data_IF_690362531845
#
_entry.id   IF_690362531845
#
_cell.length_a   1.000
_cell.length_b   1.000
_cell.length_c   1.000
_cell.angle_alpha   90.00
_cell.angle_beta   90.00
_cell.angle_gamma   90.00
#
_symmetry.space_group_name_H-M   'P 1'
#
loop_
_entity.id
_entity.type
_entity.pdbx_description
1 polymer ?
#
# COMPACT_ATOMS: atom_id res chain seq x y z
N UNK A 1 -16.89 -12.28 6.25
CA UNK A 1 -15.95 -12.29 5.47
C UNK A 1 -15.01 -13.06 5.20
N UNK A 2 -14.40 -13.86 4.35
CA UNK A 2 -13.31 -15.11 4.21
C UNK A 2 -12.19 -14.32 4.23
N UNK A 3 -10.97 -14.54 4.96
CA UNK A 3 -9.80 -13.84 5.07
C UNK A 3 -8.73 -15.12 4.78
N UNK A 4 -7.95 -15.00 3.43
CA UNK A 4 -7.03 -16.11 3.24
C UNK A 4 -5.67 -15.40 3.63
N UNK A 5 -4.58 -16.13 3.38
CA UNK A 5 -3.14 -16.19 3.38
C UNK A 5 -2.77 -15.94 1.88
N UNK A 6 -1.70 -15.19 1.59
CA UNK A 6 -0.67 -15.50 0.76
C UNK A 6 0.80 -14.90 1.30
N UNK A 7 1.63 -15.24 0.78
CA UNK A 7 2.77 -15.33 1.06
C UNK A 7 3.88 -15.42 -0.21
N UNK A 8 5.14 -14.70 0.07
CA UNK A 8 6.12 -13.93 -0.83
C UNK A 8 7.56 -13.98 -0.41
N UNK A 9 8.49 -14.12 -1.30
CA UNK A 9 9.68 -13.78 -0.43
C UNK A 9 10.24 -12.83 -1.02
N UNK A 10 11.03 -12.11 -0.12
CA UNK A 10 11.81 -11.15 0.09
C UNK A 10 13.59 -11.47 0.31
N UNK A 11 14.27 -10.32 -0.44
CA UNK A 11 15.50 -10.70 0.59
C UNK A 11 15.60 -9.91 1.59
N UNK A 12 16.85 -10.11 2.16
CA UNK A 12 17.05 -9.33 3.67
C UNK A 12 16.97 -7.95 3.05
N UNK A 13 17.33 -7.41 2.53
CA UNK A 13 18.19 -6.34 1.97
C UNK A 13 16.23 -5.62 1.93
N UNK A 14 15.53 -6.14 1.11
CA UNK A 14 14.12 -5.78 0.44
C UNK A 14 13.22 -5.66 1.93
N UNK A 15 13.60 -6.64 3.00
CA UNK A 15 13.01 -6.82 3.83
C UNK A 15 13.12 -5.54 4.65
N UNK A 16 14.43 -5.07 4.73
CA UNK A 16 14.71 -4.14 5.91
C UNK A 16 13.92 -2.58 4.92
N UNK A 17 13.98 -2.73 3.91
CA UNK A 17 13.58 -1.71 3.14
C UNK A 17 12.24 -1.03 3.32
N UNK A 18 11.39 -2.25 3.26
CA UNK A 18 9.56 -2.66 3.72
C UNK A 18 9.38 -2.20 5.13
N UNK A 19 10.36 -2.96 5.90
CA UNK A 19 10.14 -2.48 7.39
C UNK A 19 10.00 -0.99 7.80
N UNK A 20 11.47 -0.33 7.30
CA UNK A 20 11.28 0.85 7.10
C UNK A 20 10.68 1.90 6.52
N UNK A 21 10.61 1.49 5.58
CA UNK A 21 9.00 2.56 4.65
C UNK A 21 7.69 2.56 5.40
N UNK A 22 7.17 0.85 6.19
CA UNK A 22 6.08 0.47 6.61
C UNK A 22 5.73 1.63 8.27
N UNK A 23 7.48 2.12 8.59
CA UNK A 23 7.40 2.82 9.98
C UNK A 23 7.37 4.17 9.65
N UNK A 24 7.45 4.31 8.41
CA UNK A 24 7.86 6.02 8.23
C UNK A 24 6.11 6.03 7.53
N UNK A 25 5.25 5.57 6.77
CA UNK A 25 3.96 5.36 7.40
C UNK A 25 3.05 5.29 8.33
N UNK A 26 3.70 4.80 9.35
CA UNK A 26 2.95 4.25 10.86
C UNK A 26 2.23 3.34 10.75
N UNK A 27 2.28 2.17 9.81
CA UNK A 27 1.60 1.02 9.54
C UNK A 27 2.51 0.01 10.06
N UNK A 28 1.97 -1.03 9.87
CA UNK A 28 2.52 -2.47 10.34
C UNK A 28 2.95 -2.73 8.79
N UNK A 29 3.80 -3.74 8.64
CA UNK A 29 4.21 -4.39 7.55
C UNK A 29 3.61 -4.43 6.44
N UNK A 30 2.01 -5.86 7.04
CA UNK A 30 1.32 -6.18 6.08
C UNK A 30 0.48 -5.03 6.21
N UNK A 31 -0.10 -4.03 6.52
CA UNK A 31 -0.69 -2.75 5.98
C UNK A 31 -0.31 -2.20 5.20
N UNK A 32 1.31 -1.82 4.89
CA UNK A 32 1.91 -1.39 4.36
C UNK A 32 1.71 -1.74 2.65
N UNK A 33 2.21 -2.97 3.31
CA UNK A 33 2.20 -3.77 1.44
C UNK A 33 0.94 -4.15 1.45
N UNK A 34 -0.33 -4.39 2.10
CA UNK A 34 -1.47 -4.16 1.05
C UNK A 34 -1.78 -3.25 0.70
N UNK A 35 -1.51 -1.62 1.11
CA UNK A 35 -1.68 -0.28 1.20
C UNK A 35 -1.24 -0.28 -1.08
N UNK A 36 0.21 -0.65 -0.48
CA UNK A 36 0.82 -0.84 -1.81
C UNK A 36 0.36 -1.04 -3.14
N UNK A 37 0.04 -2.09 -2.72
CA UNK A 37 -0.74 -3.24 -3.85
C UNK A 37 -2.10 -2.48 -4.04
N UNK A 38 -2.68 -2.34 -3.42
CA UNK A 38 -3.95 -1.58 -3.75
C UNK A 38 -3.84 -0.35 -4.34
N UNK A 39 -3.30 0.09 -3.95
CA UNK A 39 -2.75 1.91 -4.52
C UNK A 39 -2.28 1.52 -6.37
N UNK A 40 -1.56 0.67 -6.44
CA UNK A 40 -1.29 0.50 -7.44
C UNK A 40 -2.50 -0.03 -8.27
N UNK A 41 -3.00 -0.93 -7.78
CA UNK A 41 -4.12 -1.20 -8.72
C UNK A 41 -4.97 -0.36 -9.30
N UNK A 42 -4.93 0.69 -8.37
CA UNK A 42 -6.22 1.87 -8.65
C UNK A 42 -5.47 3.03 -9.47
N UNK A 43 -3.95 2.46 -9.50
CA UNK A 43 -3.12 3.03 -10.52
C UNK A 43 -3.83 2.64 -11.98
N UNK A 44 -3.91 1.36 -11.90
CA UNK A 44 -3.93 1.19 -13.35
C UNK A 44 -5.70 0.49 -13.75
N UNK A 45 -6.34 1.59 -12.85
CA UNK A 45 -8.06 1.82 -13.10
C UNK A 45 -8.73 0.22 -12.66
N UNK A 46 -8.11 0.01 -11.65
CA UNK A 46 -8.95 -1.27 -10.96
C UNK A 46 -10.12 -0.28 -9.64
N UNK A 47 -10.85 0.08 -9.92
CA UNK A 47 -11.60 0.90 -9.29
C UNK A 47 -11.98 0.07 -8.04
N UNK A 48 -12.02 -0.94 -8.03
CA UNK A 48 -12.60 -2.06 -6.99
C UNK A 48 -11.64 -2.10 -5.45
N UNK A 49 -9.97 -2.10 -5.82
CA UNK A 49 -9.35 -1.97 -4.70
C UNK A 49 -9.28 -0.72 -4.47
N UNK A 50 -10.02 0.62 -4.75
CA UNK A 50 -10.38 1.73 -3.79
C UNK A 50 -11.38 1.50 -2.87
N UNK A 51 -12.34 0.81 -3.15
CA UNK A 51 -13.44 0.33 -2.23
C UNK A 51 -13.06 -0.21 -1.21
N UNK A 52 -11.64 -1.18 -1.59
CA UNK A 52 -11.05 -1.89 -0.43
C UNK A 52 -10.70 -1.20 0.32
N UNK A 53 -9.92 -0.52 -0.03
CA UNK A 53 -8.33 0.60 0.59
C UNK A 53 -9.43 1.12 1.70
N UNK A 54 -10.43 1.86 1.58
CA UNK A 54 -11.74 2.67 2.30
C UNK A 54 -12.25 1.40 3.38
N UNK A 55 -12.47 0.37 2.58
CA UNK A 55 -13.22 -0.70 3.95
C UNK A 55 -12.27 -0.86 4.99
N UNK A 56 -11.01 -1.05 4.31
CA UNK A 56 -10.36 -2.40 5.21
C UNK A 56 -9.05 -1.19 5.75
N UNK A 57 -8.85 -0.24 5.27
CA UNK A 57 -7.40 -0.09 5.45
C UNK A 57 -7.76 1.52 6.00
N UNK A 58 -8.59 2.22 5.48
CA UNK A 58 -9.08 3.42 5.74
C UNK A 58 -8.33 4.55 5.79
N UNK A 59 -8.11 5.63 6.67
CA UNK A 59 -7.60 6.72 6.12
C UNK A 59 -5.84 6.77 6.18
N UNK A 60 -5.22 5.92 7.31
CA UNK A 60 -3.95 5.17 6.93
C UNK A 60 -3.57 5.37 5.09
N UNK A 61 -4.38 4.68 4.66
CA UNK A 61 -4.18 4.16 3.09
C UNK A 61 -4.68 5.72 2.22
N UNK A 62 -5.57 5.92 2.49
CA UNK A 62 -6.03 7.29 1.98
C UNK A 62 -5.17 8.07 2.10
N UNK A 63 -4.32 8.66 3.08
CA UNK A 63 -3.49 9.33 3.58
C UNK A 63 -2.10 8.91 2.92
N UNK A 64 -1.57 8.26 2.69
CA UNK A 64 -0.88 7.39 1.83
C UNK A 64 -1.04 7.73 0.32
N UNK A 65 -2.05 7.73 -0.01
CA UNK A 65 -1.99 7.37 -1.27
C UNK A 65 -2.25 9.09 -1.56
N UNK A 66 -2.55 9.45 -0.98
CA UNK A 66 -3.06 11.65 -0.91
C UNK A 66 -1.27 12.10 -0.93
N UNK A 67 -0.67 11.70 -0.10
CA UNK A 67 0.62 12.10 -0.15
C UNK A 67 1.63 11.36 -1.78
N UNK A 68 1.25 10.28 -1.56
CA UNK A 68 1.87 9.71 -3.03
C UNK A 68 1.76 10.47 -4.34
N UNK A 69 0.57 10.73 -4.55
CA UNK A 69 0.04 10.98 -5.62
C UNK A 69 0.26 13.08 -5.75
N UNK A 70 0.43 13.82 -4.79
CA UNK A 70 1.48 15.02 -4.62
C UNK A 70 2.74 14.94 -4.52
N UNK A 71 3.14 14.10 -3.92
CA UNK A 71 4.71 13.65 -3.99
C UNK A 71 5.26 13.32 -5.85
N UNK A 72 4.38 12.99 -6.30
CA UNK A 72 4.53 12.44 -7.94
C UNK A 72 4.89 13.87 -8.95
N UNK A 73 5.99 13.47 -8.94
CA UNK A 73 6.20 14.61 -10.31
C UNK A 73 5.46 14.34 -11.25
N UNK A 74 5.30 15.33 -11.60
CA UNK A 74 5.09 15.49 -13.27
C UNK A 74 5.56 14.58 -13.97
N UNK A 75 5.11 13.65 -14.67
CA UNK A 75 6.25 13.03 -15.71
C UNK A 75 5.71 13.54 -16.61
N UNK A 76 6.70 13.53 -17.84
CA UNK A 76 6.14 13.79 -19.06
C UNK A 76 6.90 13.09 -19.80
#
# INVERSE_FOLDING_TARGET
MKTQMMQFRVTDEEKDLIEKCAKKARMTVSEYIRACMLMEMVADGEMQALKIIGRTIGMKAMDALSRRLKAKPVQD
#
